data_IF_027467561145
#
_entry.id   IF_027467561145
#
_cell.length_a   1.000
_cell.length_b   1.000
_cell.length_c   1.000
_cell.angle_alpha   90.00
_cell.angle_beta   90.00
_cell.angle_gamma   90.00
#
_symmetry.space_group_name_H-M   'P 1'
#
loop_
_entity.id
_entity.type
_entity.pdbx_description
1 polymer ?
#
# COMPACT_ATOMS: atom_id res chain seq x y z
N UNK A 1 -17.38 19.78 4.50
CA UNK A 1 -16.65 20.71 4.10
C UNK A 1 -16.74 19.69 2.42
N UNK A 2 -17.26 20.97 1.37
CA UNK A 2 -17.17 20.62 -0.10
C UNK A 2 -15.96 20.67 -0.24
N UNK A 3 -15.60 19.55 -1.57
CA UNK A 3 -14.45 19.66 -2.50
C UNK A 3 -14.66 20.90 -3.10
N UNK A 4 -13.56 21.62 -3.36
CA UNK A 4 -13.25 23.14 -4.14
C UNK A 4 -12.44 22.19 -5.68
N UNK A 5 -13.47 22.76 -6.71
CA UNK A 5 -13.20 22.30 -8.20
C UNK A 5 -11.33 22.94 -8.20
N UNK A 6 -10.34 22.33 -9.00
CA UNK A 6 -9.44 22.49 -8.69
C UNK A 6 -8.05 22.15 -8.23
N UNK A 7 -8.47 21.91 -6.86
CA UNK A 7 -7.85 21.83 -5.84
C UNK A 7 -7.43 19.93 -5.43
N UNK A 8 -5.99 20.30 -5.25
CA UNK A 8 -5.51 18.95 -4.43
C UNK A 8 -5.79 18.31 -3.66
N UNK A 9 -6.54 16.73 -3.76
CA UNK A 9 -7.01 16.03 -2.21
C UNK A 9 -5.63 15.19 -2.20
N UNK A 10 -5.62 14.67 -0.88
CA UNK A 10 -4.51 14.18 -0.30
C UNK A 10 -5.15 13.15 0.53
N UNK A 11 -4.54 12.08 0.52
CA UNK A 11 -4.72 10.89 1.74
C UNK A 11 -4.11 11.12 3.28
N UNK A 12 -4.57 10.62 4.03
CA UNK A 12 -4.08 11.37 5.23
C UNK A 12 -4.85 10.36 6.31
N UNK A 13 -4.05 9.89 7.64
CA UNK A 13 -4.46 9.31 8.21
C UNK A 13 -4.69 9.89 9.78
N UNK A 14 -5.75 9.53 10.31
CA UNK A 14 -5.61 10.07 12.21
C UNK A 14 -4.27 9.91 12.72
N UNK A 15 -4.30 10.49 14.21
CA UNK A 15 -3.53 9.47 14.89
C UNK A 15 -3.92 8.64 15.84
N UNK A 16 -5.04 8.16 15.95
CA UNK A 16 -5.21 6.60 15.92
C UNK A 16 -5.13 6.01 14.61
N UNK A 17 -3.99 5.53 14.26
CA UNK A 17 -3.23 4.46 13.07
C UNK A 17 -2.72 3.58 13.42
N UNK A 18 -2.30 2.74 12.47
CA UNK A 18 -1.71 1.48 12.41
C UNK A 18 -0.29 1.33 11.69
N UNK A 19 0.40 1.02 12.30
CA UNK A 19 1.46 0.85 10.97
C UNK A 19 1.87 -0.30 9.92
N UNK A 20 2.08 -0.27 9.13
CA UNK A 20 2.10 -1.52 7.78
C UNK A 20 3.22 -1.32 7.26
N UNK A 21 3.44 -2.34 6.76
CA UNK A 21 4.78 -2.68 5.49
C UNK A 21 3.86 -3.07 4.26
N UNK A 22 4.00 -2.89 3.01
CA UNK A 22 3.79 -2.81 1.70
C UNK A 22 4.61 -3.32 0.92
N UNK A 23 4.89 -4.55 0.59
CA UNK A 23 5.89 -5.30 -0.43
C UNK A 23 5.43 -4.86 -1.41
N UNK A 24 6.22 -3.76 -2.60
CA UNK A 24 5.68 -3.51 -4.21
C UNK A 24 7.24 -4.13 -4.75
N UNK A 25 5.68 -4.76 -5.43
CA UNK A 25 6.67 -6.03 -6.59
C UNK A 25 6.67 -5.30 -8.18
N UNK A 26 8.36 -5.04 -8.26
CA UNK A 26 8.54 -4.42 -9.40
C UNK A 26 9.25 -5.37 -10.85
N UNK A 27 10.14 -4.70 -11.83
CA UNK A 27 9.83 -5.97 -12.77
C UNK A 27 11.81 -6.23 -12.30
N UNK A 28 11.09 -7.87 -12.57
CA UNK A 28 12.82 -8.34 -12.68
C UNK A 28 13.97 -7.68 -13.07
N UNK A 29 13.51 -7.43 -14.23
CA UNK A 29 15.23 -7.50 -14.90
C UNK A 29 14.51 -5.31 -15.47
N UNK A 30 15.81 -4.96 -15.73
CA UNK A 30 15.94 -3.26 -16.08
C UNK A 30 15.80 -3.46 -17.73
N UNK A 31 16.15 -2.13 -17.84
CA UNK A 31 15.95 -2.23 -19.90
C UNK A 31 17.37 -2.26 -20.15
N UNK A 32 18.26 -2.86 -19.35
CA UNK A 32 19.53 -3.70 -20.21
C UNK A 32 19.49 -5.15 -19.69
N UNK A 33 18.46 -5.56 -19.50
CA UNK A 33 18.43 -6.74 -19.11
C UNK A 33 19.25 -7.91 -18.11
N UNK A 34 19.57 -6.60 -17.02
CA UNK A 34 20.19 -7.10 -15.88
C UNK A 34 18.91 -7.29 -14.52
N UNK A 35 19.35 -8.07 -13.87
CA UNK A 35 18.80 -8.15 -12.61
C UNK A 35 18.32 -6.83 -11.84
N UNK A 36 17.21 -6.31 -11.67
CA UNK A 36 16.72 -4.93 -11.52
C UNK A 36 16.84 -4.95 -9.61
N UNK A 37 17.77 -4.56 -8.63
CA UNK A 37 17.63 -4.53 -7.10
C UNK A 37 16.58 -4.21 -6.91
N UNK A 38 15.83 -3.13 -7.07
CA UNK A 38 14.17 -2.44 -7.18
C UNK A 38 13.48 -3.30 -7.19
N UNK A 39 13.13 -4.34 -7.71
CA UNK A 39 12.50 -5.27 -8.41
C UNK A 39 11.42 -5.35 -7.22
N UNK A 40 11.63 -5.85 -5.64
CA UNK A 40 11.29 -5.99 -4.71
C UNK A 40 11.65 -5.02 -3.95
N UNK A 41 10.31 -4.26 -3.48
CA UNK A 41 10.86 -2.82 -1.97
C UNK A 41 9.61 -3.05 -1.51
N UNK A 42 10.29 -3.14 -0.10
CA UNK A 42 8.98 -2.22 1.14
C UNK A 42 8.93 -0.79 0.63
N UNK A 43 7.64 -0.58 1.39
CA UNK A 43 6.79 0.73 1.49
C UNK A 43 6.13 0.60 3.20
N UNK A 44 7.31 1.21 3.66
CA UNK A 44 7.05 1.13 5.63
C UNK A 44 5.29 2.81 5.44
N UNK A 45 4.64 2.13 6.77
CA UNK A 45 3.87 3.68 6.49
C UNK A 45 2.75 3.65 7.13
N UNK A 46 1.73 3.99 7.50
CA UNK A 46 0.18 4.47 8.72
C UNK A 46 -0.77 4.13 7.91
N UNK A 47 -1.21 3.25 8.29
CA UNK A 47 -2.77 3.10 7.66
C UNK A 47 -4.31 3.62 9.06
N UNK A 48 -5.19 3.63 8.15
CA UNK A 48 -5.87 3.67 9.49
C UNK A 48 -6.60 2.39 10.45
N UNK A 49 -6.78 2.49 11.48
CA UNK A 49 -7.26 1.28 12.43
C UNK A 49 -8.23 0.34 11.80
N UNK A 50 -9.53 0.71 11.15
CA UNK A 50 -9.83 -0.45 10.25
C UNK A 50 -9.15 -1.30 9.85
N UNK A 51 -7.99 -1.25 9.20
CA UNK A 51 -6.85 -2.62 8.87
C UNK A 51 -6.99 -3.83 9.70
N UNK A 52 -7.03 -3.41 11.06
CA UNK A 52 -7.22 -4.39 11.95
C UNK A 52 -8.33 -5.23 11.64
N UNK A 53 -9.33 -5.06 10.79
CA UNK A 53 -10.39 -5.91 10.86
C UNK A 53 -10.18 -6.49 9.07
N UNK A 54 -9.06 -6.34 8.47
CA UNK A 54 -8.74 -7.10 7.11
C UNK A 54 -7.94 -8.47 7.44
N UNK A 55 -9.00 -9.48 6.96
CA UNK A 55 -8.28 -10.83 7.26
C UNK A 55 -7.17 -11.32 6.21
N UNK A 56 -6.39 -12.19 6.56
CA UNK A 56 -5.33 -12.33 5.16
C UNK A 56 -6.14 -13.11 4.32
N UNK A 57 -4.91 -13.00 2.90
CA UNK A 57 -5.48 -12.87 1.82
C UNK A 57 -6.45 -12.09 1.33
N UNK A 58 -7.68 -11.30 2.20
CA UNK A 58 -8.36 -9.88 1.61
C UNK A 58 -7.85 -9.04 0.67
N UNK A 59 -8.03 -8.41 -0.04
CA UNK A 59 -7.87 -7.02 -1.18
C UNK A 59 -8.26 -6.23 -0.77
N UNK A 60 -8.35 -4.83 0.19
CA UNK A 60 -8.35 -3.67 0.24
C UNK A 60 -7.90 -2.59 -1.09
N UNK A 61 -8.16 -1.63 -1.10
CA UNK A 61 -8.14 -0.64 -2.51
C UNK A 61 -7.71 0.86 -0.88
N UNK A 62 -6.71 1.13 -1.41
CA UNK A 62 -6.12 2.28 -0.05
C UNK A 62 -5.76 3.72 -1.03
N UNK A 63 -7.23 4.50 -0.78
CA UNK A 63 -7.42 5.59 -1.71
C UNK A 63 -5.86 6.38 -2.36
N UNK A 64 -5.97 6.43 -3.88
CA UNK A 64 -4.82 7.17 -4.57
C UNK A 64 -3.25 6.56 -4.23
N UNK A 65 -3.39 5.25 -3.31
CA UNK A 65 -2.12 4.81 -3.01
C UNK A 65 -2.27 3.15 -3.93
N UNK A 66 -3.28 2.61 -4.44
CA UNK A 66 -3.53 1.19 -4.89
C UNK A 66 -4.22 -0.02 -4.13
N UNK A 67 -4.26 -1.38 -4.89
CA UNK A 67 -4.79 -1.79 -4.31
C UNK A 67 -3.55 -2.99 -3.71
N UNK A 68 -4.09 -3.34 -2.11
CA UNK A 68 -3.00 -4.15 -1.49
C UNK A 68 -4.20 -5.69 -1.08
N UNK A 69 -3.10 -6.71 -0.87
CA UNK A 69 -3.60 -7.97 -0.45
C UNK A 69 -2.88 -8.09 1.22
N UNK A 70 -3.78 -8.42 1.97
CA UNK A 70 -3.45 -8.43 3.29
C UNK A 70 -2.52 -9.83 3.41
N UNK A 71 -0.95 -10.54 3.50
CA UNK A 71 -0.13 -11.07 3.35
C UNK A 71 -0.03 -11.96 4.87
N UNK A 72 -0.21 -10.83 5.81
CA UNK A 72 0.34 -11.30 7.63
C UNK A 72 -0.15 -10.09 8.31
N UNK A 73 -1.63 -10.26 8.23
CA UNK A 73 -2.02 -9.46 9.50
C UNK A 73 -1.47 -9.03 10.55
N UNK A 74 -0.87 -10.35 11.54
CA UNK A 74 -0.40 -10.45 12.92
C UNK A 74 0.74 -9.50 12.72
N UNK A 75 1.46 -9.51 11.61
CA UNK A 75 2.25 -8.58 11.39
C UNK A 75 2.16 -6.78 10.63
N UNK A 76 0.71 -6.90 10.25
CA UNK A 76 0.26 -5.83 9.11
C UNK A 76 1.23 -5.71 8.00
N UNK A 77 1.48 -6.78 7.46
CA UNK A 77 2.30 -7.01 6.13
C UNK A 77 0.80 -7.33 4.95
N UNK A 78 1.10 -6.46 3.90
CA UNK A 78 0.44 -6.23 2.67
C UNK A 78 1.47 -6.55 1.87
N UNK A 79 1.11 -7.06 0.40
CA UNK A 79 1.86 -7.18 -1.02
C UNK A 79 0.74 -5.98 -1.65
N UNK A 80 1.83 -5.16 -2.28
CA UNK A 80 0.58 -4.25 -3.47
C UNK A 80 0.22 -5.13 -4.73
N UNK A 81 -1.07 -5.25 -5.36
CA UNK A 81 -1.47 -6.58 -6.21
C UNK A 81 -1.55 -5.86 -7.10
N UNK A 82 -2.16 -4.41 -7.24
CA UNK A 82 -2.87 -3.49 -8.36
C UNK A 82 -2.16 -3.08 -9.31
N UNK A 83 -2.87 -3.95 -10.98
CA UNK A 83 -3.23 -3.59 -12.14
C UNK A 83 -3.24 -2.05 -12.38
#
# INVERSE_FOLDING_TARGET
MEHIEGEKIIQWVTEENVPITITKVGNLVDEEEKFNPDSLTEIKGMAEKAVNDIENDQIVQFERFGFCRMDDKEKGKMIFVSK
#
